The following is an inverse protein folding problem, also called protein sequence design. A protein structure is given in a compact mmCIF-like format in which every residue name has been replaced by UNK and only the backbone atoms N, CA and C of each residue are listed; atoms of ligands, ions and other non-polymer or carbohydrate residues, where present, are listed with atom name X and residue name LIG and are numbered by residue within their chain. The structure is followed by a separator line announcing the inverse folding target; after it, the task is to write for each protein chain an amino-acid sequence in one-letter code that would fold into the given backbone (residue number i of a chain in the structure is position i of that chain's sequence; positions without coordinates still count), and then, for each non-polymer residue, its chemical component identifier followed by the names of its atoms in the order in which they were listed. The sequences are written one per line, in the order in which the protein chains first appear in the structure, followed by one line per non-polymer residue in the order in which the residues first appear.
data_IF_929922614878
#
_entry.id   IF_929922614878
#
_cell.length_a   1.000
_cell.length_b   1.000
_cell.length_c   1.000
_cell.angle_alpha   90.00
_cell.angle_beta   90.00
_cell.angle_gamma   90.00
#
_symmetry.space_group_name_H-M   'P 1'
#
loop_
_entity.id
_entity.type
_entity.pdbx_description
1 polymer ?
#
# COMPACT_ATOMS: atom_id res chain seq x y z
N UNK A 1 10.33 58.14 -34.15
CA UNK A 1 10.87 56.68 -34.04
C UNK A 1 9.94 56.03 -33.74
N UNK A 2 9.45 55.37 -34.85
CA UNK A 2 8.28 54.61 -34.71
C UNK A 2 8.31 52.52 -34.80
N UNK A 3 7.21 52.23 -33.69
CA UNK A 3 7.55 51.07 -33.19
C UNK A 3 6.52 50.22 -34.04
N UNK A 4 7.34 49.28 -34.68
CA UNK A 4 6.42 48.42 -35.45
C UNK A 4 6.24 47.42 -34.50
N UNK A 5 4.96 46.83 -34.67
CA UNK A 5 4.42 45.78 -33.94
C UNK A 5 4.07 44.78 -35.06
N UNK A 6 5.33 43.61 -34.89
CA UNK A 6 5.53 42.84 -35.63
C UNK A 6 3.72 41.86 -35.39
N UNK A 7 2.78 41.77 -36.00
CA UNK A 7 1.52 40.82 -35.93
C UNK A 7 2.48 39.42 -36.53
N UNK A 8 1.44 38.45 -35.01
CA UNK A 8 1.76 37.05 -35.24
C UNK A 8 0.47 36.91 -36.04
N UNK A 9 1.08 36.35 -37.84
CA UNK A 9 -0.09 36.00 -38.54
C UNK A 9 0.13 34.29 -38.06
N UNK A 10 -1.91 34.43 -37.92
CA UNK A 10 -2.24 32.83 -37.67
C UNK A 10 -2.49 32.21 -39.01
N UNK A 11 -1.63 31.36 -38.70
CA UNK A 11 -1.93 29.99 -39.35
C UNK A 11 -3.25 29.75 -39.97
N UNK A 12 -3.58 29.09 -41.25
CA UNK A 12 -4.86 28.98 -41.84
C UNK A 12 -5.11 27.29 -40.96
N UNK A 13 -6.06 27.38 -40.35
CA UNK A 13 -6.72 26.17 -40.06
C UNK A 13 -7.20 25.11 -40.84
N UNK A 14 -6.93 24.32 -41.78
CA UNK A 14 -7.38 23.29 -42.13
C UNK A 14 -8.83 22.27 -41.38
N UNK A 15 -9.33 22.73 -42.51
CA UNK A 15 -11.13 22.29 -41.61
C UNK A 15 -11.28 20.75 -41.90
N UNK A 16 -11.08 20.30 -40.49
CA UNK A 16 -11.37 19.46 -40.21
C UNK A 16 -12.19 19.70 -38.62
N UNK A 17 -13.43 19.06 -39.01
CA UNK A 17 -14.43 19.00 -38.03
C UNK A 17 -13.56 18.86 -36.37
N UNK A 18 -12.92 19.93 -35.58
CA UNK A 18 -12.55 20.07 -34.21
C UNK A 18 -14.00 19.19 -33.17
N UNK A 19 -13.63 17.81 -33.35
CA UNK A 19 -14.51 17.23 -32.16
C UNK A 19 -13.95 17.71 -30.90
N UNK A 20 -14.72 18.74 -30.16
CA UNK A 20 -14.54 19.37 -29.01
C UNK A 20 -15.11 17.89 -28.10
N UNK A 21 -13.37 18.44 -26.66
CA UNK A 21 -13.28 17.58 -26.23
C UNK A 21 -14.22 17.54 -25.52
N UNK A 22 -15.71 16.28 -24.79
CA UNK A 22 -16.68 16.31 -23.58
C UNK A 22 -15.92 15.50 -22.66
N UNK A 23 -16.52 15.48 -21.28
CA UNK A 23 -16.32 14.27 -20.60
C UNK A 23 -17.97 14.49 -19.70
N UNK A 24 -18.70 13.03 -19.47
CA UNK A 24 -19.21 12.67 -19.24
C UNK A 24 -19.78 11.58 -18.26
N UNK A 25 -20.47 11.79 -16.94
CA UNK A 25 -20.65 10.30 -16.21
C UNK A 25 -21.19 9.50 -16.56
N UNK A 26 -20.50 8.28 -16.75
CA UNK A 26 -21.57 7.05 -17.41
C UNK A 26 -21.49 5.74 -16.48
N UNK A 27 -22.19 5.11 -16.47
CA UNK A 27 -22.69 3.38 -16.11
C UNK A 27 -21.40 2.50 -16.42
N UNK A 28 -20.43 2.18 -16.06
CA UNK A 28 -19.61 1.34 -16.56
C UNK A 28 -20.11 0.00 -16.17
N UNK A 29 -20.49 -0.68 -16.88
CA UNK A 29 -20.89 -2.56 -16.83
C UNK A 29 -19.93 -3.26 -17.46
N UNK A 30 -19.87 -4.35 -17.15
CA UNK A 30 -18.82 -5.48 -17.86
C UNK A 30 -19.19 -5.48 -19.30
N UNK A 31 -19.93 -5.32 -19.70
CA UNK A 31 -19.81 -5.24 -21.30
C UNK A 31 -20.15 -4.23 -22.00
N UNK A 32 -20.16 -2.87 -21.65
CA UNK A 32 -19.90 -1.37 -22.11
C UNK A 32 -18.29 -1.25 -21.92
N UNK A 33 -17.47 -1.82 -20.78
CA UNK A 33 -16.20 -2.17 -20.76
C UNK A 33 -15.40 -2.96 -21.72
N UNK A 34 -15.92 -4.35 -21.99
CA UNK A 34 -15.35 -4.66 -23.22
C UNK A 34 -15.80 -4.41 -24.55
N UNK A 35 -16.69 -3.67 -24.77
CA UNK A 35 -16.96 -2.92 -25.97
C UNK A 35 -16.02 -2.07 -26.14
N UNK A 36 -16.00 -0.65 -25.05
CA UNK A 36 -14.51 0.01 -24.96
C UNK A 36 -13.29 -0.21 -25.12
N UNK A 37 -13.03 -1.41 -24.55
CA UNK A 37 -11.58 -1.60 -24.47
C UNK A 37 -11.57 -2.61 -26.21
N UNK A 38 -12.50 -2.70 -27.24
CA UNK A 38 -11.77 -2.98 -28.89
C UNK A 38 -11.63 -1.97 -29.38
N UNK A 39 -11.34 -1.02 -28.85
CA UNK A 39 -10.42 0.46 -29.86
C UNK A 39 -9.02 0.33 -28.63
N UNK A 40 -8.84 -0.56 -27.80
CA UNK A 40 -7.56 -0.39 -27.03
C UNK A 40 -6.20 -0.71 -27.92
N UNK A 41 -5.82 -0.12 -28.77
CA UNK A 41 -5.11 -0.41 -30.04
C UNK A 41 -3.24 -0.14 -29.32
N UNK A 42 -3.77 1.24 -28.38
CA UNK A 42 -1.91 1.77 -28.46
C UNK A 42 -2.01 1.89 -26.65
N UNK A 43 -1.96 0.93 -25.98
CA UNK A 43 -1.59 1.20 -24.77
C UNK A 43 -0.57 0.73 -24.21
N UNK A 44 0.19 1.25 -23.00
CA UNK A 44 1.60 0.42 -21.90
C UNK A 44 0.91 -0.88 -22.15
N UNK A 45 1.99 -1.62 -22.02
CA UNK A 45 1.54 -3.56 -21.01
C UNK A 45 0.09 -3.27 -20.01
N UNK A 46 -0.27 -4.28 -19.94
CA UNK A 46 -1.62 -4.77 -18.63
C UNK A 46 -0.66 -5.14 -17.53
N UNK A 47 -0.56 -4.59 -16.48
CA UNK A 47 -0.41 -4.51 -15.08
C UNK A 47 -1.20 -5.61 -14.40
N UNK A 48 -1.05 -6.87 -14.09
CA UNK A 48 -2.53 -7.78 -13.96
C UNK A 48 -2.62 -7.35 -12.25
N UNK A 49 -1.81 -7.21 -11.69
CA UNK A 49 -1.20 -6.48 -9.90
C UNK A 49 -2.74 -5.36 -9.75
N UNK A 50 -2.40 -4.70 -10.70
CA UNK A 50 -3.23 -2.96 -10.94
C UNK A 50 -4.79 -3.75 -11.11
N UNK A 51 -5.39 -4.57 -12.19
CA UNK A 51 -6.36 -5.26 -12.50
C UNK A 51 -6.96 -5.89 -11.08
N UNK A 52 -6.43 -6.54 -10.37
CA UNK A 52 -6.65 -7.37 -9.26
C UNK A 52 -7.27 -6.63 -8.21
N UNK A 53 -6.05 -5.47 -8.21
CA UNK A 53 -6.44 -4.01 -6.82
C UNK A 53 -7.73 -3.75 -7.48
N UNK A 54 -7.91 -2.87 -8.35
CA UNK A 54 -9.23 -2.16 -8.80
C UNK A 54 -10.42 -3.08 -8.65
N UNK A 55 -10.18 -4.19 -8.96
CA UNK A 55 -11.43 -5.23 -9.32
C UNK A 55 -11.53 -5.88 -7.74
N UNK A 56 -10.83 -6.04 -7.01
CA UNK A 56 -11.32 -6.16 -5.45
C UNK A 56 -11.80 -5.30 -4.79
N UNK A 57 -11.59 -3.85 -4.98
CA UNK A 57 -11.78 -2.43 -4.63
C UNK A 57 -13.43 -2.00 -4.87
N UNK A 58 -13.84 -2.18 -6.38
CA UNK A 58 -15.08 -2.55 -6.90
C UNK A 58 -16.23 -3.52 -6.46
N UNK A 59 -15.44 -4.86 -6.07
CA UNK A 59 -16.72 -6.20 -5.61
C UNK A 59 -16.87 -5.70 -4.14
N UNK A 60 -15.42 -5.29 -3.46
CA UNK A 60 -16.05 -5.13 -2.12
C UNK A 60 -16.79 -3.09 -1.68
N UNK A 61 -16.80 -2.70 -2.43
CA UNK A 61 -17.43 -1.28 -2.33
C UNK A 61 -16.45 -0.52 -1.67
N UNK A 62 -15.56 -0.66 -2.28
CA UNK A 62 -14.44 0.69 -2.05
C UNK A 62 -14.03 1.27 -2.95
N UNK A 63 -14.32 0.88 -4.11
CA UNK A 63 -14.34 2.07 -5.15
C UNK A 63 -14.63 3.20 -5.08
N UNK A 64 -13.93 3.86 -5.50
CA UNK A 64 -14.34 5.68 -5.59
C UNK A 64 -14.31 6.24 -6.98
N UNK A 65 -15.34 6.79 -6.99
CA UNK A 65 -15.00 7.84 -8.56
C UNK A 65 -14.43 9.08 -8.06
N UNK A 66 -13.40 9.31 -8.91
CA UNK A 66 -12.31 10.20 -8.99
C UNK A 66 -11.97 10.94 -10.34
N UNK A 67 -11.36 12.08 -10.94
CA UNK A 67 -11.30 12.91 -11.63
C UNK A 67 -10.82 11.97 -13.03
N UNK A 68 -9.90 11.16 -12.77
CA UNK A 68 -9.40 10.10 -13.42
C UNK A 68 -9.87 8.94 -14.23
N UNK A 69 -10.93 9.40 -15.09
CA UNK A 69 -11.95 8.26 -15.97
C UNK A 69 -10.87 7.58 -16.81
N UNK A 70 -12.10 7.55 -18.22
CA UNK A 70 -11.68 6.62 -19.04
C UNK A 70 -11.33 7.82 -20.24
N UNK A 71 -10.91 8.15 -21.14
CA UNK A 71 -10.76 8.75 -21.89
C UNK A 71 -10.06 7.89 -23.73
N UNK A 72 -10.77 8.76 -24.46
CA UNK A 72 -10.65 8.28 -25.82
C UNK A 72 -10.37 9.68 -26.84
N UNK A 73 -9.29 9.30 -27.60
CA UNK A 73 -8.89 10.37 -28.92
C UNK A 73 -10.05 10.76 -29.67
N UNK A 74 -10.25 12.04 -30.31
CA UNK A 74 -10.75 12.24 -31.21
C UNK A 74 -11.13 11.60 -32.19
N UNK A 75 -10.16 10.14 -32.41
CA UNK A 75 -10.79 9.36 -33.45
C UNK A 75 -11.46 7.97 -33.09
N UNK A 76 -11.98 8.34 -31.84
CA UNK A 76 -12.43 7.36 -30.52
C UNK A 76 -11.73 5.98 -30.02
N UNK A 77 -10.15 6.04 -30.79
CA UNK A 77 -9.34 5.13 -29.49
C UNK A 77 -8.88 5.05 -28.03
N UNK A 78 -9.28 4.09 -27.73
CA UNK A 78 -8.62 4.38 -26.19
C UNK A 78 -7.62 4.66 -25.54
N UNK A 79 -7.30 5.67 -25.03
CA UNK A 79 -6.40 6.54 -24.41
C UNK A 79 -5.37 6.46 -23.36
N UNK A 80 -7.02 6.37 -22.18
CA UNK A 80 -6.52 5.51 -20.62
C UNK A 80 -7.37 5.37 -20.52
N UNK A 81 -7.22 4.51 -19.42
CA UNK A 81 -8.44 3.50 -18.26
C UNK A 81 -8.42 2.04 -18.49
N UNK A 82 -7.49 1.67 -19.32
CA UNK A 82 -7.27 0.42 -19.94
C UNK A 82 -7.47 -0.94 -18.51
N UNK A 83 -6.60 -0.56 -17.72
CA UNK A 83 -6.54 -0.98 -16.46
C UNK A 83 -8.00 -1.10 -15.71
N UNK A 84 -8.61 -0.36 -15.65
CA UNK A 84 -10.63 0.21 -15.06
C UNK A 84 -11.32 -0.58 -15.52
N UNK A 85 -11.16 -0.80 -17.04
CA UNK A 85 -11.94 -0.99 -17.60
C UNK A 85 -11.89 -2.22 -17.12
N UNK A 86 -10.77 -3.50 -17.57
CA UNK A 86 -10.42 -4.41 -17.17
C UNK A 86 -10.78 -4.81 -15.64
N UNK A 87 -10.79 -4.19 -14.97
CA UNK A 87 -10.69 -4.47 -13.48
C UNK A 87 -13.08 -4.34 -13.49
N UNK A 88 -13.25 -3.76 -14.07
CA UNK A 88 -14.56 -3.60 -14.45
C UNK A 88 -15.28 -5.39 -14.53
N UNK A 89 -14.25 -5.62 -15.90
CA UNK A 89 -14.76 -6.74 -15.89
C UNK A 89 -14.24 -8.16 -15.23
N UNK A 90 -13.48 -8.05 -14.68
CA UNK A 90 -12.24 -8.72 -13.75
C UNK A 90 -13.81 -9.11 -12.59
N UNK A 91 -14.01 -8.01 -11.68
CA UNK A 91 -14.95 -7.78 -10.78
C UNK A 91 -16.23 -8.08 -11.33
N UNK A 92 -16.98 -8.39 -12.52
CA UNK A 92 -18.29 -8.45 -12.85
C UNK A 92 -18.92 -7.28 -11.97
N UNK A 93 -18.38 -6.20 -11.67
CA UNK A 93 -19.23 -4.96 -10.84
C UNK A 93 -19.64 -3.58 -12.14
N UNK A 94 -20.99 -3.20 -11.90
CA UNK A 94 -20.71 -1.87 -12.98
C UNK A 94 -20.61 -0.81 -11.56
N UNK A 95 -19.97 0.51 -12.18
CA UNK A 95 -19.55 1.33 -11.37
C UNK A 95 -19.12 2.54 -12.62
N UNK A 96 -19.44 3.98 -11.55
CA UNK A 96 -19.50 5.08 -12.35
C UNK A 96 -18.63 5.82 -12.40
N UNK A 97 -18.55 6.05 -13.78
CA UNK A 97 -17.00 6.70 -14.18
C UNK A 97 -16.61 8.02 -15.22
N UNK A 98 -15.84 9.10 -14.83
CA UNK A 98 -16.28 9.98 -16.01
C UNK A 98 -15.02 9.89 -17.43
N UNK A 99 -16.19 10.03 -18.24
CA UNK A 99 -15.30 9.26 -19.73
C UNK A 99 -15.74 10.20 -20.79
N UNK A 100 -13.78 11.09 -20.74
CA UNK A 100 -13.71 11.81 -21.89
C UNK A 100 -13.18 11.40 -23.05
N UNK A 101 -14.10 12.16 -24.38
CA UNK A 101 -13.91 11.82 -25.39
C UNK A 101 -13.75 13.12 -26.19
N UNK A 102 -12.61 12.77 -27.55
CA UNK A 102 -12.32 14.00 -28.44
C UNK A 102 -10.88 14.74 -27.81
N UNK A 103 -10.25 13.51 -26.80
CA UNK A 103 -8.47 14.16 -26.20
C UNK A 103 -8.11 14.12 -27.75
N UNK A 104 -7.28 15.35 -27.78
CA UNK A 104 -6.41 15.42 -29.38
C UNK A 104 -5.08 14.55 -28.94
N UNK A 105 -4.80 13.59 -30.20
CA UNK A 105 -3.69 12.69 -29.96
C UNK A 105 -2.54 13.43 -29.57
N UNK A 106 -2.31 14.36 -29.88
CA UNK A 106 -0.64 15.58 -29.23
C UNK A 106 -0.86 15.58 -27.89
N UNK A 107 -2.19 15.48 -26.81
CA UNK A 107 -1.97 15.56 -25.75
C UNK A 107 -1.60 14.23 -24.83
N UNK A 108 -1.25 13.31 -26.55
CA UNK A 108 -1.37 11.91 -25.20
C UNK A 108 0.48 11.74 -24.38
N UNK A 109 0.94 12.83 -24.96
CA UNK A 109 2.96 12.92 -24.29
C UNK A 109 2.17 13.37 -22.82
N UNK A 110 1.57 14.60 -22.68
CA UNK A 110 1.00 14.87 -21.50
C UNK A 110 0.34 13.55 -20.40
N UNK A 111 -0.52 13.08 -20.99
CA UNK A 111 -1.24 12.13 -20.39
C UNK A 111 -0.02 11.24 -18.94
N UNK A 112 -0.07 11.07 -18.18
CA UNK A 112 0.42 10.23 -17.18
C UNK A 112 2.18 10.67 -16.71
N UNK A 113 2.02 11.71 -16.70
CA UNK A 113 3.66 12.36 -16.66
C UNK A 113 3.73 12.53 -14.86
N UNK A 114 2.42 12.62 -14.22
CA UNK A 114 2.13 13.19 -12.44
C UNK A 114 2.79 11.61 -12.20
N UNK A 115 3.79 11.51 -11.01
CA UNK A 115 4.11 10.43 -10.23
C UNK A 115 2.34 10.70 -9.30
N UNK A 116 1.98 9.55 -9.62
CA UNK A 116 0.77 8.66 -8.53
C UNK A 116 0.97 8.97 -7.43
N UNK A 117 0.14 9.55 -6.33
CA UNK A 117 0.15 9.46 -5.08
C UNK A 117 0.34 8.28 -4.26
N UNK A 118 1.15 8.04 -3.77
CA UNK A 118 1.45 6.79 -2.79
C UNK A 118 0.32 6.61 -1.07
N UNK A 119 0.49 5.39 -1.16
CA UNK A 119 -0.30 5.12 0.02
C UNK A 119 0.18 6.25 1.39
N UNK A 120 2.03 6.49 1.60
CA UNK A 120 2.19 7.07 2.26
C UNK A 120 1.69 8.57 2.23
N UNK A 121 1.75 8.74 0.94
CA UNK A 121 1.75 10.59 0.64
C UNK A 121 0.20 10.81 0.92
N UNK A 122 -1.10 9.69 1.25
CA UNK A 122 -2.42 10.06 1.47
C UNK A 122 -2.41 9.78 2.87
N UNK A 123 -1.02 8.99 3.96
CA UNK A 123 -1.66 9.31 4.91
C UNK A 123 -1.05 10.35 5.88
N UNK A 124 -0.07 11.08 5.00
CA UNK A 124 0.77 11.76 5.22
C UNK A 124 -0.33 13.24 5.02
N UNK A 125 -1.21 13.28 4.13
CA UNK A 125 -2.40 14.56 3.59
C UNK A 125 -2.98 14.48 4.59
N UNK A 126 -3.70 12.91 5.17
CA UNK A 126 -4.47 12.75 6.33
C UNK A 126 -3.91 12.73 7.87
N UNK A 127 -2.58 13.76 7.77
CA UNK A 127 -2.29 13.88 9.04
C UNK A 127 -1.92 12.63 10.13
N UNK A 128 -1.30 11.69 9.24
CA UNK A 128 -0.85 10.52 10.27
C UNK A 128 0.53 10.48 10.44
N UNK A 129 1.00 10.38 11.08
CA UNK A 129 2.21 10.76 12.04
C UNK A 129 3.03 9.45 11.19
N UNK A 130 4.29 9.64 11.00
CA UNK A 130 5.34 8.81 10.57
C UNK A 130 4.47 8.03 9.15
N UNK A 131 3.57 8.31 8.56
CA UNK A 131 3.28 7.85 7.21
C UNK A 131 4.30 6.70 6.65
N UNK A 132 5.69 6.97 6.16
CA UNK A 132 6.55 7.06 5.88
C UNK A 132 6.60 5.11 6.44
N UNK A 133 6.49 4.95 7.97
CA UNK A 133 6.92 3.65 8.73
C UNK A 133 5.26 2.91 8.63
N UNK A 134 4.33 3.83 9.13
CA UNK A 134 3.02 2.82 9.27
C UNK A 134 2.82 2.14 8.00
N UNK A 135 2.65 2.81 6.59
CA UNK A 135 1.83 2.19 6.02
C UNK A 135 2.75 1.08 5.33
N UNK A 136 4.30 0.36 5.33
CA UNK A 136 4.86 -0.60 5.12
C UNK A 136 4.22 -1.72 6.33
N UNK A 137 3.96 -1.27 7.59
CA UNK A 137 3.44 -2.61 8.55
C UNK A 137 1.88 -2.54 8.88
N UNK A 138 1.04 -1.31 8.15
CA UNK A 138 -0.57 -1.66 8.01
C UNK A 138 -0.58 -2.65 6.65
N UNK A 139 0.42 -2.90 5.56
CA UNK A 139 0.49 -3.69 4.13
C UNK A 139 0.65 -4.80 4.99
N UNK A 140 1.47 -5.05 6.12
CA UNK A 140 2.03 -6.56 5.94
C UNK A 140 0.45 -7.10 6.94
N UNK A 141 -0.03 -5.90 7.94
CA UNK A 141 -1.11 -6.22 8.80
C UNK A 141 -2.04 -6.75 8.02
N UNK A 142 -2.37 -6.24 6.83
CA UNK A 142 -3.79 -6.25 5.93
C UNK A 142 -3.40 -7.60 5.28
N UNK A 143 -2.27 -8.12 4.97
CA UNK A 143 -2.09 -9.63 4.71
C UNK A 143 -2.07 -10.88 5.77
N UNK A 144 -1.98 -10.40 6.79
CA UNK A 144 -2.23 -11.27 7.96
C UNK A 144 -3.52 -11.27 8.23
N UNK A 145 -4.49 -10.27 8.09
CA UNK A 145 -6.00 -10.25 8.33
C UNK A 145 -6.47 -11.27 7.43
N UNK A 146 -5.53 -11.48 5.87
CA UNK A 146 -6.10 -12.26 5.00
C UNK A 146 -6.10 -13.62 5.42
N UNK A 147 -4.95 -13.99 6.33
CA UNK A 147 -4.61 -15.22 6.38
C UNK A 147 -3.49 -15.70 5.11
N UNK A 148 -3.48 -14.70 4.30
CA UNK A 148 -2.10 -14.79 3.39
C UNK A 148 -0.69 -14.60 4.23
N UNK A 149 -0.73 -16.26 3.93
CA UNK A 149 0.79 -15.78 4.74
C UNK A 149 1.47 -15.05 4.54
N UNK A 150 2.74 -14.55 4.99
CA UNK A 150 3.80 -13.78 5.02
C UNK A 150 4.41 -13.64 3.50
N UNK A 151 4.77 -14.85 3.19
CA UNK A 151 5.12 -15.75 2.25
C UNK A 151 4.87 -15.52 0.63
N UNK A 152 3.11 -14.95 0.38
CA UNK A 152 2.60 -15.47 -0.66
C UNK A 152 2.29 -14.04 -1.05
N UNK A 153 3.05 -13.58 -2.01
CA UNK A 153 3.74 -12.06 -2.65
C UNK A 153 1.99 -11.98 -3.74
N UNK A 154 1.46 -13.06 -4.31
CA UNK A 154 0.45 -13.01 -5.31
C UNK A 154 -0.88 -12.64 -4.67
N UNK A 155 -1.15 -11.65 -3.82
CA UNK A 155 -2.24 -10.93 -3.52
C UNK A 155 -1.75 -9.56 -2.45
N UNK A 156 -0.99 -8.36 -3.03
CA UNK A 156 -0.98 -7.47 -2.50
C UNK A 156 -2.11 -6.47 -2.13
N UNK A 157 -2.26 -5.77 -1.15
CA UNK A 157 -3.47 -5.21 -0.85
C UNK A 157 -3.43 -4.15 -1.61
N UNK A 158 -4.78 -3.43 -1.91
CA UNK A 158 -4.81 -2.21 -2.26
C UNK A 158 -4.86 -0.84 -1.38
N UNK A 159 -4.68 0.02 -1.75
CA UNK A 159 -4.33 1.20 -1.23
C UNK A 159 -6.09 1.07 -0.15
N UNK A 160 -7.26 1.08 -0.43
CA UNK A 160 -8.14 1.00 0.49
C UNK A 160 -8.46 -0.31 1.71
N UNK A 161 -7.55 -1.41 1.39
CA UNK A 161 -7.13 -2.36 2.19
C UNK A 161 -6.26 -2.06 3.39
N UNK A 162 -4.98 -1.62 2.65
CA UNK A 162 -4.03 -0.64 3.79
C UNK A 162 -5.13 0.28 4.57
N UNK A 163 -6.01 0.75 4.13
CA UNK A 163 -6.41 2.04 4.94
C UNK A 163 -7.17 1.45 5.88
N UNK A 164 -7.91 0.40 5.39
CA UNK A 164 -8.96 -1.03 6.64
C UNK A 164 -8.56 -1.44 7.79
N UNK A 165 -7.07 -1.97 7.34
CA UNK A 165 -6.54 -2.18 8.25
C UNK A 165 -6.08 -1.35 9.30
N UNK A 166 -4.92 -0.57 8.90
CA UNK A 166 -4.66 0.80 10.16
C UNK A 166 -6.01 1.09 10.41
N UNK A 167 -6.56 1.63 10.01
CA UNK A 167 -8.28 2.54 10.77
C UNK A 167 -8.73 1.12 11.94
N UNK A 168 -8.89 -0.01 11.82
CA UNK A 168 -8.91 -1.22 12.59
C UNK A 168 -7.93 -0.94 13.48
N UNK A 169 -6.73 -1.52 13.21
CA UNK A 169 -5.13 -1.65 14.36
C UNK A 169 -4.62 -0.19 14.74
N UNK A 170 -5.11 0.51 14.11
CA UNK A 170 -4.28 2.15 14.52
C UNK A 170 -3.68 2.30 15.27
N UNK A 171 -4.02 2.61 17.00
CA UNK A 171 -2.98 1.84 18.19
C UNK A 171 -2.24 1.22 18.09
N UNK A 172 -1.96 0.04 17.70
CA UNK A 172 -0.89 -0.76 17.45
C UNK A 172 0.19 -0.27 16.66
N UNK A 173 -0.60 0.14 15.14
CA UNK A 173 0.54 0.25 14.24
C UNK A 173 1.24 1.91 14.15
N UNK A 174 0.69 2.62 14.76
CA UNK A 174 1.26 3.79 15.44
C UNK A 174 2.07 3.74 16.51
N UNK A 175 1.87 2.67 17.59
CA UNK A 175 3.02 1.94 18.65
C UNK A 175 4.05 1.45 17.85
N UNK A 176 3.73 0.53 17.21
CA UNK A 176 5.30 -0.01 16.50
C UNK A 176 5.71 0.55 15.46
N UNK A 177 5.00 1.96 14.81
CA UNK A 177 5.97 2.98 13.93
C UNK A 177 6.93 3.37 15.00
N UNK A 178 6.77 3.44 15.99
CA UNK A 178 7.52 3.56 16.93
C UNK A 178 7.74 5.73 17.37
N UNK A 179 6.38 6.28 17.05
CA UNK A 179 6.56 7.63 17.75
C UNK A 179 7.68 8.24 17.72
N UNK A 180 7.98 9.29 18.21
CA UNK A 180 8.90 10.10 17.95
C UNK A 180 10.45 9.85 18.68
N UNK A 181 10.38 8.39 19.05
CA UNK A 181 11.06 7.88 20.28
C UNK A 181 12.63 7.41 19.51
N UNK A 182 13.27 8.21 19.85
CA UNK A 182 15.07 8.10 19.48
C UNK A 182 15.78 6.77 19.63
N UNK A 183 15.62 6.29 20.31
CA UNK A 183 16.21 5.29 20.96
C UNK A 183 15.36 3.70 20.72
N UNK A 184 15.00 3.82 19.41
CA UNK A 184 13.98 2.37 18.41
C UNK A 184 15.31 2.15 17.78
N UNK A 185 15.38 0.30 18.50
CA UNK A 185 16.53 -0.16 17.01
C UNK A 185 16.01 0.39 15.51
N UNK A 186 16.76 0.34 15.07
CA UNK A 186 17.25 0.77 13.72
C UNK A 186 16.40 -0.75 12.78
N UNK A 187 16.29 -1.81 13.26
CA UNK A 187 16.09 -2.77 12.26
C UNK A 187 14.46 -2.88 12.73
N UNK A 188 13.94 -2.74 14.14
CA UNK A 188 12.78 -2.57 14.76
C UNK A 188 11.86 -1.85 13.69
N UNK A 189 12.35 -0.54 12.90
CA UNK A 189 11.94 0.24 12.11
C UNK A 189 11.24 -0.42 10.92
N UNK A 190 11.90 -1.56 10.24
CA UNK A 190 11.12 -2.31 9.18
C UNK A 190 9.91 -2.63 9.42
N UNK A 191 9.47 -2.78 8.38
CA UNK A 191 7.95 -3.12 8.24
C UNK A 191 7.48 -4.54 8.71
N UNK A 192 8.28 -5.90 8.47
CA UNK A 192 7.71 -6.86 9.22
C UNK A 192 8.05 -6.94 10.47
N UNK A 193 9.56 -7.02 11.48
CA UNK A 193 9.55 -6.50 12.99
C UNK A 193 8.31 -5.43 13.31
N UNK A 194 8.36 -4.46 12.50
CA UNK A 194 7.13 -3.13 13.13
C UNK A 194 5.82 -3.63 12.95
N UNK A 195 5.18 -4.77 12.08
CA UNK A 195 4.05 -6.27 11.98
C UNK A 195 4.20 -6.68 13.07
N UNK A 196 5.36 -7.39 13.33
CA UNK A 196 5.61 -8.45 14.57
C UNK A 196 5.53 -8.03 16.07
N UNK A 197 5.89 -6.56 16.29
CA UNK A 197 5.44 -5.57 17.36
C UNK A 197 3.91 -5.34 17.81
N UNK A 198 3.33 -4.61 16.06
CA UNK A 198 1.75 -4.45 16.47
C UNK A 198 1.31 -5.75 16.91
N UNK A 199 1.51 -6.80 16.53
CA UNK A 199 0.76 -8.21 16.77
C UNK A 199 0.82 -8.57 18.04
N UNK A 200 2.04 -8.24 18.94
CA UNK A 200 2.75 -8.49 20.15
C UNK A 200 1.43 -7.47 20.72
N UNK A 201 1.69 -5.87 20.72
CA UNK A 201 0.86 -5.20 21.43
C UNK A 201 -0.59 -5.37 21.04
N UNK A 202 -1.26 -5.74 20.19
CA UNK A 202 -2.72 -6.26 19.92
C UNK A 202 -2.98 -7.49 21.46
N UNK A 203 -2.21 -8.06 21.32
CA UNK A 203 -2.64 -9.59 22.26
C UNK A 203 -2.06 -9.18 23.81
N UNK A 204 -1.00 -8.16 23.91
CA UNK A 204 -0.67 -7.74 25.23
C UNK A 204 -0.22 -6.18 25.67
N UNK A 205 -1.29 -5.02 24.87
CA UNK A 205 -1.13 -4.32 25.40
C UNK A 205 -0.35 -3.47 26.65
N UNK A 206 -0.57 -4.51 28.17
CA UNK A 206 -0.43 -3.87 29.32
C UNK A 206 1.18 -4.25 29.62
N UNK A 207 1.58 -5.21 28.74
CA UNK A 207 3.22 -5.23 28.97
C UNK A 207 3.98 -4.96 27.87
N UNK A 208 3.51 -4.06 26.55
CA UNK A 208 4.32 -4.09 25.20
C UNK A 208 4.74 -2.87 25.53
N UNK A 209 4.72 -1.86 26.28
CA UNK A 209 5.44 -0.69 26.58
C UNK A 209 6.91 -1.33 27.59
N UNK A 210 6.70 -2.13 28.43
CA UNK A 210 7.83 -2.56 29.01
C UNK A 210 8.59 -3.17 28.05
N UNK A 211 7.96 -4.41 27.76
CA UNK A 211 9.08 -4.97 26.17
C UNK A 211 9.46 -4.11 25.91
N UNK A 212 8.93 -3.06 25.34
CA UNK A 212 9.52 -2.09 24.37
C UNK A 212 10.72 -1.41 25.07
N UNK A 213 10.39 -0.80 25.92
CA UNK A 213 11.67 -0.33 26.74
C UNK A 213 12.58 -0.90 26.96
N UNK A 214 11.82 -2.15 27.20
CA UNK A 214 13.12 -3.34 28.06
C UNK A 214 14.96 -3.35 26.77
N UNK A 215 13.66 -3.54 25.28
CA UNK A 215 14.40 -3.68 24.27
C UNK A 215 15.47 -2.43 23.42
N UNK A 216 14.56 -1.31 23.95
CA UNK A 216 15.13 0.46 23.87
C UNK A 216 16.28 0.55 24.72
N UNK A 217 16.21 0.38 25.87
CA UNK A 217 17.32 1.15 27.53
C UNK A 217 17.91 -0.35 27.65
N UNK A 218 19.16 -0.48 27.33
CA UNK A 218 20.19 -1.33 28.31
C UNK A 218 20.18 -1.46 29.81
N UNK A 219 18.82 -1.79 30.23
CA UNK A 219 19.21 -2.38 32.19
C UNK A 219 19.34 -3.43 32.13
N UNK A 220 19.64 -3.61 33.65
CA UNK A 220 20.48 -4.78 33.69
C UNK A 220 19.40 -6.06 33.85
N UNK A 221 19.87 -6.69 32.86
CA UNK A 221 18.87 -7.98 32.15
C UNK A 221 19.89 -8.87 32.43
N UNK A 222 19.53 -10.22 33.43
CA UNK A 222 19.94 -11.13 33.32
C UNK A 222 21.06 -12.04 31.98
N UNK A 223 21.96 -12.82 31.79
CA UNK A 223 22.60 -12.78 30.67
C UNK A 223 21.32 -13.97 29.69
N UNK A 224 20.56 -14.56 30.79
CA UNK A 224 19.36 -15.41 29.80
C UNK A 224 18.03 -14.62 29.63
N UNK A 225 18.34 -13.59 29.50
CA UNK A 225 16.98 -12.59 29.06
C UNK A 225 16.43 -12.57 27.69
N UNK A 226 15.06 -12.82 27.46
CA UNK A 226 14.96 -12.93 25.88
C UNK A 226 15.17 -11.98 25.12
N UNK A 227 15.09 -10.93 25.97
CA UNK A 227 15.05 -9.56 25.39
C UNK A 227 16.44 -8.95 24.74
N UNK A 228 17.60 -9.23 26.18
CA UNK A 228 19.14 -9.49 25.92
C UNK A 228 19.15 -10.39 24.34
N UNK A 229 18.75 -11.62 24.36
CA UNK A 229 19.35 -12.90 23.46
C UNK A 229 18.74 -11.64 22.15
N UNK A 230 17.58 -11.56 21.78
CA UNK A 230 16.76 -10.09 21.43
C UNK A 230 17.43 -9.49 20.45
N UNK A 231 17.71 -8.47 21.18
CA UNK A 231 18.87 -7.39 21.23
C UNK A 231 20.08 -7.83 20.52
N UNK A 232 21.14 -8.81 21.22
CA UNK A 232 22.25 -9.14 20.80
C UNK A 232 21.68 -9.54 19.34
N UNK A 233 20.73 -10.10 19.36
CA UNK A 233 20.53 -10.83 17.50
C UNK A 233 20.10 -9.82 16.88
N UNK A 234 19.52 -8.36 17.02
CA UNK A 234 19.29 -7.02 16.21
C UNK A 234 20.62 -6.80 15.98
N UNK A 235 21.43 -6.31 16.85
CA UNK A 235 22.71 -5.69 16.60
C UNK A 235 23.52 -6.54 16.10
N UNK A 236 23.46 -7.77 15.13
CA UNK A 236 24.45 -8.81 14.67
C UNK A 236 23.65 -8.51 13.29
N UNK A 237 22.43 -8.41 13.34
CA UNK A 237 21.61 -8.73 12.50
C UNK A 237 22.08 -7.98 10.45
N UNK A 238 22.53 -8.72 9.70
CA UNK A 238 22.91 -8.09 8.70
C UNK A 238 21.82 -7.03 7.91
N UNK A 239 22.29 -5.71 8.15
CA UNK A 239 21.62 -4.72 7.29
C UNK A 239 21.40 -4.49 5.53
N UNK A 240 21.93 -5.23 4.91
CA UNK A 240 22.15 -5.28 3.68
C UNK A 240 20.73 -6.06 2.78
N UNK A 241 20.01 -7.46 3.52
CA UNK A 241 19.58 -8.58 2.88
C UNK A 241 18.06 -8.57 2.91
N UNK A 242 17.38 -7.90 2.04
CA UNK A 242 15.87 -8.01 1.99
C UNK A 242 14.93 -9.01 2.09
N UNK A 243 16.03 -9.98 1.87
CA UNK A 243 15.10 -11.52 1.91
C UNK A 243 15.15 -11.80 3.57
N UNK A 244 15.89 -11.35 4.20
CA UNK A 244 15.75 -11.55 5.90
C UNK A 244 15.00 -11.21 6.68
N UNK A 245 14.06 -10.26 6.37
CA UNK A 245 13.35 -9.05 7.03
C UNK A 245 12.10 -9.88 7.81
N UNK A 246 11.98 -10.86 6.66
CA UNK A 246 10.42 -12.01 7.27
C UNK A 246 11.37 -12.70 8.57
N UNK A 247 12.59 -13.19 8.36
CA UNK A 247 12.99 -14.24 8.95
C UNK A 247 13.00 -13.53 10.68
N UNK A 248 13.26 -11.73 10.22
CA UNK A 248 13.34 -11.23 11.70
C UNK A 248 12.49 -10.79 12.24
N UNK A 249 11.43 -10.80 11.80
CA UNK A 249 9.70 -10.62 12.38
C UNK A 249 9.42 -11.92 12.85
N UNK A 250 9.77 -13.13 12.38
CA UNK A 250 9.65 -14.38 13.00
C UNK A 250 10.89 -14.22 14.67
N UNK A 251 11.76 -13.60 13.79
CA UNK A 251 12.66 -13.93 15.41
C UNK A 251 12.22 -12.50 16.27
N UNK A 252 11.49 -11.72 16.16
CA UNK A 252 10.71 -10.55 17.12
C UNK A 252 10.09 -11.30 17.85
N UNK A 253 8.94 -12.40 16.79
CA UNK A 253 7.81 -13.03 17.89
C UNK A 253 8.29 -13.85 18.77
N UNK A 254 9.34 -14.71 18.13
CA UNK A 254 9.73 -15.44 19.09
C UNK A 254 10.67 -15.17 20.24
N UNK A 255 11.27 -14.21 20.21
CA UNK A 255 11.65 -13.26 21.15
C UNK A 255 10.40 -12.48 22.13
N UNK A 256 9.65 -12.14 21.72
CA UNK A 256 8.15 -11.79 22.70
C UNK A 256 7.52 -12.98 23.04
N UNK A 257 7.04 -14.03 22.42
CA UNK A 257 6.83 -15.35 23.21
C UNK A 257 7.52 -15.94 24.28
N UNK A 258 8.87 -15.70 23.93
CA UNK A 258 9.66 -15.97 25.16
C UNK A 258 9.64 -15.60 26.45
N UNK A 259 9.89 -14.06 25.97
CA UNK A 259 9.52 -12.88 27.24
C UNK A 259 7.66 -13.07 28.04
N UNK A 260 6.58 -13.49 27.34
CA UNK A 260 5.31 -13.58 27.60
C UNK A 260 5.52 -15.12 28.57
N UNK A 261 6.13 -15.70 28.30
CA UNK A 261 6.35 -17.36 28.99
C UNK A 261 7.20 -17.17 30.27
N UNK A 262 8.05 -16.12 30.45
CA UNK A 262 9.06 -15.80 31.22
C UNK A 262 10.52 -17.21 30.93
N UNK A 263 10.31 -17.49 29.90
CA UNK A 263 11.47 -18.28 29.61
C UNK A 263 13.18 -17.90 29.35
N UNK A 264 13.87 -18.87 29.79
CA UNK A 264 15.19 -18.25 30.15
C UNK A 264 15.53 -18.81 28.73
N UNK A 265 16.70 -17.77 28.20
CA UNK A 265 16.66 -17.76 26.41
C UNK A 265 17.95 -17.13 26.58
N UNK A 266 19.28 -17.96 26.14
CA UNK A 266 20.99 -16.80 25.74
C UNK A 266 20.62 -16.35 24.20
N UNK A 267 19.56 -17.66 23.58
CA UNK A 267 19.97 -16.99 22.09
C UNK A 267 17.97 -17.32 21.56
N UNK A 268 17.65 -16.20 20.49
CA UNK A 268 16.48 -16.59 20.09
C UNK A 268 16.47 -17.06 18.61
N UNK A 269 15.50 -18.08 18.39
CA UNK A 269 15.56 -18.95 17.24
C UNK A 269 13.65 -18.87 16.84
N UNK A 270 13.55 -18.95 15.66
CA UNK A 270 12.32 -18.84 15.02
C UNK A 270 11.33 -20.48 15.95
N UNK A 271 10.16 -19.92 16.54
CA UNK A 271 9.42 -20.66 17.13
C UNK A 271 7.89 -20.96 16.38
N UNK A 272 7.55 -21.63 15.56
CA UNK A 272 6.20 -21.47 14.60
C UNK A 272 5.36 -21.47 15.97
N UNK A 273 5.27 -21.93 16.88
CA UNK A 273 3.87 -21.73 18.22
C UNK A 273 3.97 -20.22 18.25
N UNK A 274 5.25 -19.46 18.33
CA UNK A 274 5.15 -17.94 18.17
C UNK A 274 4.59 -17.60 17.27
N UNK A 275 4.48 -17.58 16.26
CA UNK A 275 4.04 -17.05 15.11
C UNK A 275 2.47 -17.42 14.74
N UNK A 276 2.02 -18.64 15.38
CA UNK A 276 0.75 -18.97 15.15
C UNK A 276 0.15 -17.74 16.15
N UNK A 277 0.40 -18.19 17.52
CA UNK A 277 -0.11 -17.76 18.82
C UNK A 277 -0.72 -16.16 18.16
N UNK A 278 0.69 -15.54 17.61
CA UNK A 278 0.39 -13.77 17.56
C UNK A 278 -0.44 -13.63 15.93
N UNK A 279 -0.51 -14.42 15.21
CA UNK A 279 -1.55 -14.21 13.72
C UNK A 279 -2.61 -14.79 13.96
N UNK A 280 -2.74 -15.90 15.00
CA UNK A 280 -4.01 -16.46 14.71
C UNK A 280 -5.77 -15.50 15.31
N UNK A 281 -6.58 -15.60 14.98
CA UNK A 281 -7.93 -14.59 15.37
C UNK A 281 -7.45 -13.10 14.88
N UNK A 282 -6.40 -12.81 14.67
CA UNK A 282 -6.66 -11.18 14.27
C UNK A 282 -7.48 -10.55 13.59
N UNK A 283 -7.38 -11.47 12.34
CA UNK A 283 -8.94 -10.72 11.76
C UNK A 283 -10.31 -10.98 12.64
N UNK A 284 -10.49 -11.69 13.69
CA UNK A 284 -11.28 -11.47 14.78
C UNK A 284 -11.29 -10.96 15.93
N UNK A 285 -10.45 -10.35 16.38
CA UNK A 285 -10.14 -9.65 17.61
C UNK A 285 -10.74 -7.88 16.84
N UNK A 286 -12.10 -7.80 17.69
CA UNK A 286 -12.67 -6.43 17.20
C UNK A 286 -14.08 -6.66 16.71
#
# INVERSE_FOLDING_TARGET
ATNGSAGFDSLPSRGGVQMTMTTRRELITPAVAAKMLETNTHNRNITPRLVNQYARDMSTGAWREHHQGIAFDESGVLCDGQHRLLAVIESKCSVWMLVTRGVQSAAMEGIDIGKGRTTADIFTLDGIPCAGRVVPIATLMAMVMKRTAWRNVATFPSKSEIRAAYDKYKIALDWAAGGHNAGFHSQLKSAAPGCALALFYLKHPAIADEFRNLLTTPVNQGADSPVLALRTLLDRWPRNQNTRKKDLAEHVLSGSFSFLRGRKVTVIRPIAEATRYFTDGIGELL
#
